data_IF_311655691865
#
_entry.id   IF_311655691865
#
_cell.length_a   1.000
_cell.length_b   1.000
_cell.length_c   1.000
_cell.angle_alpha   90.00
_cell.angle_beta   90.00
_cell.angle_gamma   90.00
#
_symmetry.space_group_name_H-M   'P 1'
#
loop_
_entity.id
_entity.type
_entity.pdbx_description
1 polymer ?
#
# COMPACT_ATOMS: atom_id res chain seq x y z
N UNK A 1 -18.29 -15.58 11.76
CA UNK A 1 -18.23 -16.63 11.83
C UNK A 1 -17.26 -16.91 12.31
N UNK A 2 -15.94 -16.36 12.94
CA UNK A 2 -14.40 -16.69 13.30
C UNK A 2 -14.70 -17.50 14.54
N UNK A 3 -13.93 -18.77 14.98
CA UNK A 3 -14.15 -19.62 15.72
C UNK A 3 -13.15 -20.33 16.17
N UNK A 4 -12.65 -20.92 17.05
CA UNK A 4 -11.83 -21.79 17.01
C UNK A 4 -11.51 -23.18 16.54
N UNK A 5 -12.64 -23.71 16.30
CA UNK A 5 -12.76 -25.42 16.00
C UNK A 5 -13.70 -25.17 14.86
N UNK A 6 -13.02 -25.49 13.83
CA UNK A 6 -14.63 -25.49 12.54
C UNK A 6 -14.08 -26.74 11.35
N UNK A 7 -14.85 -26.88 10.47
CA UNK A 7 -14.57 -28.15 9.18
C UNK A 7 -13.79 -27.03 7.97
N UNK A 8 -12.70 -27.57 7.65
CA UNK A 8 -11.73 -26.92 6.45
C UNK A 8 -11.39 -28.18 5.78
N UNK A 9 -11.54 -27.55 4.43
CA UNK A 9 -11.50 -28.62 2.86
C UNK A 9 -9.67 -28.00 2.73
N UNK A 10 -9.55 -29.22 3.09
CA UNK A 10 -7.92 -28.68 2.31
C UNK A 10 -7.27 -29.83 1.21
N UNK A 11 -6.39 -29.28 0.13
CA UNK A 11 -5.90 -30.19 -0.57
C UNK A 11 -4.95 -29.64 -1.06
N UNK A 12 -3.57 -30.47 -1.25
CA UNK A 12 -2.38 -30.55 -2.11
C UNK A 12 -2.01 -31.19 -2.71
N UNK A 13 -1.45 -30.59 -3.96
CA UNK A 13 -1.21 -30.65 -5.64
C UNK A 13 0.19 -31.18 -5.57
N UNK A 14 1.07 -31.68 -6.05
CA UNK A 14 2.28 -32.05 -6.87
C UNK A 14 2.57 -32.44 -8.38
N UNK A 15 3.19 -31.16 -8.44
CA UNK A 15 3.06 -30.84 -9.95
C UNK A 15 4.84 -31.32 -10.48
N UNK A 16 5.03 -31.51 -11.41
CA UNK A 16 6.39 -32.19 -12.01
C UNK A 16 7.04 -30.22 -12.31
N UNK A 17 6.10 -29.39 -12.71
CA UNK A 17 6.66 -28.33 -13.35
C UNK A 17 5.89 -26.89 -13.14
N UNK A 18 5.88 -25.94 -13.44
CA UNK A 18 5.38 -24.72 -12.96
C UNK A 18 3.57 -24.50 -14.25
N UNK A 19 3.44 -25.48 -15.21
CA UNK A 19 3.20 -25.69 -16.09
C UNK A 19 1.76 -26.49 -16.01
N UNK A 20 2.28 -27.53 -15.16
CA UNK A 20 1.57 -28.50 -14.52
C UNK A 20 0.52 -28.01 -13.56
N UNK A 21 1.68 -27.67 -12.17
CA UNK A 21 1.05 -26.73 -11.08
C UNK A 21 -0.32 -25.30 -11.30
N UNK A 22 -0.23 -24.47 -13.00
CA UNK A 22 -0.99 -23.65 -13.39
C UNK A 22 -2.25 -24.68 -13.46
N UNK A 23 -2.19 -25.66 -14.22
CA UNK A 23 -3.37 -27.16 -14.69
C UNK A 23 -4.32 -27.27 -13.52
N UNK A 24 -3.56 -27.81 -12.17
CA UNK A 24 -3.83 -27.76 -11.22
C UNK A 24 -4.68 -27.08 -10.13
N UNK A 25 -3.87 -25.86 -10.61
CA UNK A 25 -4.38 -24.67 -10.01
C UNK A 25 -6.17 -24.32 -10.72
N UNK A 26 -5.77 -24.20 -11.85
CA UNK A 26 -7.44 -24.03 -12.64
C UNK A 26 -8.01 -25.07 -12.36
N UNK A 27 -7.87 -25.77 -12.36
CA UNK A 27 -8.93 -27.16 -12.07
C UNK A 27 -9.62 -26.82 -10.75
N UNK A 28 -8.64 -26.35 -10.06
CA UNK A 28 -9.32 -26.55 -8.59
C UNK A 28 -9.77 -24.93 -8.30
N UNK A 29 -9.41 -23.98 -9.26
CA UNK A 29 -10.39 -22.63 -9.52
C UNK A 29 -11.51 -23.20 -9.86
N UNK A 30 -11.72 -23.59 -11.12
CA UNK A 30 -13.05 -24.53 -11.33
C UNK A 30 -13.91 -25.07 -10.59
N UNK A 31 -13.39 -25.96 -9.64
CA UNK A 31 -14.15 -26.90 -9.03
C UNK A 31 -14.60 -26.50 -7.84
N UNK A 32 -13.97 -25.03 -7.31
CA UNK A 32 -14.63 -23.85 -6.49
C UNK A 32 -15.46 -23.16 -6.80
N UNK A 33 -15.63 -22.88 -7.87
CA UNK A 33 -17.13 -21.90 -8.56
C UNK A 33 -17.97 -23.07 -8.96
N UNK A 34 -18.20 -23.91 -8.94
CA UNK A 34 -18.90 -25.17 -9.64
C UNK A 34 -19.23 -25.47 -7.74
N UNK A 35 -19.02 -25.39 -7.10
CA UNK A 35 -19.29 -25.66 -5.74
C UNK A 35 -19.82 -24.57 -5.35
N UNK A 36 -19.51 -23.22 -5.17
CA UNK A 36 -20.32 -21.91 -5.04
C UNK A 36 -21.57 -21.94 -5.88
N UNK A 37 -21.28 -21.99 -7.04
CA UNK A 37 -22.19 -22.29 -7.86
C UNK A 37 -23.82 -23.00 -7.44
N UNK A 38 -23.32 -24.44 -7.28
CA UNK A 38 -24.57 -25.28 -6.58
C UNK A 38 -25.24 -24.61 -5.05
N UNK A 39 -24.47 -24.17 -4.53
CA UNK A 39 -24.47 -23.59 -2.97
C UNK A 39 -25.59 -22.75 -3.39
N UNK A 40 -25.56 -21.86 -4.25
CA UNK A 40 -26.24 -21.05 -4.71
C UNK A 40 -25.45 -19.31 -4.02
N UNK A 41 -24.80 -19.74 -3.34
CA UNK A 41 -23.73 -18.11 -2.91
C UNK A 41 -22.60 -17.63 -4.33
N UNK A 42 -23.05 -15.99 -4.12
CA UNK A 42 -22.90 -14.97 -5.19
C UNK A 42 -21.16 -15.02 -4.48
N UNK A 43 -20.42 -15.98 -4.82
CA UNK A 43 -18.50 -15.81 -4.48
C UNK A 43 -17.97 -15.14 -5.58
N UNK A 44 -17.06 -14.91 -5.53
CA UNK A 44 -16.09 -13.86 -6.27
C UNK A 44 -14.44 -14.28 -6.03
N UNK A 45 -14.07 -14.78 -7.31
CA UNK A 45 -12.54 -14.83 -6.80
C UNK A 45 -11.89 -13.52 -7.12
N UNK A 46 -11.61 -13.43 -6.00
CA UNK A 46 -10.37 -12.08 -5.59
C UNK A 46 -8.74 -12.25 -5.59
N UNK A 47 -8.07 -11.63 -6.47
CA UNK A 47 -6.48 -11.54 -6.04
C UNK A 47 -6.35 -11.56 -4.45
N UNK A 48 -5.51 -12.73 -3.72
CA UNK A 48 -5.05 -12.56 -2.43
C UNK A 48 -3.71 -12.35 -2.18
N UNK A 49 -3.32 -11.91 -0.41
CA UNK A 49 -2.02 -12.04 -0.44
C UNK A 49 -1.58 -13.35 -0.18
N UNK A 50 -0.54 -13.95 -0.91
CA UNK A 50 0.16 -15.33 -0.68
C UNK A 50 0.76 -15.68 0.93
N UNK A 51 0.95 -14.17 1.51
CA UNK A 51 0.96 -14.64 3.17
C UNK A 51 2.49 -15.34 3.36
N UNK A 52 2.64 -16.48 4.25
CA UNK A 52 3.73 -16.33 5.00
C UNK A 52 3.96 -18.21 4.03
N UNK A 53 3.02 -18.15 3.32
CA UNK A 53 2.55 -19.70 2.17
C UNK A 53 3.61 -19.82 1.45
N UNK A 54 3.65 -18.50 1.20
CA UNK A 54 4.78 -18.01 -0.26
C UNK A 54 4.41 -18.58 -1.35
N UNK A 55 4.46 -17.69 -2.72
CA UNK A 55 3.87 -18.35 -3.95
C UNK A 55 3.69 -17.13 -4.57
N UNK A 56 3.29 -17.17 -6.32
CA UNK A 56 3.57 -16.27 -6.98
C UNK A 56 1.94 -15.76 -7.08
N UNK A 57 1.06 -16.38 -6.93
CA UNK A 57 -0.48 -16.14 -7.17
C UNK A 57 -1.39 -17.06 -6.26
N UNK A 58 -2.08 -16.15 -5.57
CA UNK A 58 -3.34 -16.40 -4.54
C UNK A 58 -4.55 -16.03 -4.84
N UNK A 59 -5.42 -16.50 -4.74
CA UNK A 59 -6.65 -16.18 -4.97
C UNK A 59 -7.92 -16.71 -3.63
N UNK A 60 -8.49 -16.02 -3.43
CA UNK A 60 -9.80 -16.18 -2.37
C UNK A 60 -11.12 -16.36 -2.84
N UNK A 61 -11.41 -17.12 -2.65
CA UNK A 61 -13.23 -17.01 -2.72
C UNK A 61 -14.29 -16.08 -1.83
N UNK A 62 -14.63 -14.90 -2.00
CA UNK A 62 -15.18 -14.38 -1.36
C UNK A 62 -16.72 -14.00 -1.52
N UNK A 63 -17.23 -14.75 -0.45
CA UNK A 63 -18.77 -14.43 -0.67
C UNK A 63 -19.44 -13.00 -0.30
N UNK A 64 -19.62 -12.27 -0.72
CA UNK A 64 -19.98 -10.44 -1.26
C UNK A 64 -21.33 -10.94 -0.13
N UNK A 65 -21.19 -9.89 0.67
CA UNK A 65 -21.98 -9.72 2.12
C UNK A 65 -21.92 -8.63 2.56
N UNK A 66 -22.52 -7.63 3.12
CA UNK A 66 -22.52 -6.15 3.89
C UNK A 66 -21.43 -6.60 5.78
N UNK A 67 -22.02 -7.94 5.83
CA UNK A 67 -21.72 -8.68 7.15
C UNK A 67 -19.62 -9.37 7.29
N UNK A 68 -19.48 -9.20 5.58
CA UNK A 68 -18.20 -9.36 5.63
C UNK A 68 -17.21 -8.34 6.42
N UNK A 69 -16.04 -9.84 6.87
CA UNK A 69 -14.87 -9.63 7.84
C UNK A 69 -13.64 -8.56 6.73
N UNK A 70 -13.60 -9.37 5.40
CA UNK A 70 -12.84 -8.69 4.49
C UNK A 70 -12.92 -7.30 3.27
N UNK A 71 -12.58 -6.52 2.83
CA UNK A 71 -13.15 -5.42 1.88
C UNK A 71 -12.30 -6.48 0.64
N UNK A 72 -12.87 -5.67 -0.33
CA UNK A 72 -12.69 -6.33 -1.92
C UNK A 72 -13.02 -5.76 -2.64
N UNK A 73 -11.39 -4.84 -3.38
CA UNK A 73 -11.78 -3.77 -4.18
C UNK A 73 -11.70 -4.52 -5.28
N UNK A 74 -12.61 -4.15 -6.24
CA UNK A 74 -13.00 -4.39 -7.74
C UNK A 74 -13.41 -3.51 -8.45
N UNK A 75 -13.00 -3.67 -9.89
CA UNK A 75 -13.71 -2.61 -10.79
C UNK A 75 -14.74 -3.27 -11.56
N UNK A 76 -16.01 -2.11 -11.79
CA UNK A 76 -16.83 -2.74 -12.52
C UNK A 76 -16.76 -2.69 -13.69
N UNK A 77 -15.74 -2.01 -14.58
CA UNK A 77 -15.52 -2.34 -15.94
C UNK A 77 -14.59 -3.64 -16.73
N UNK A 78 -13.73 -3.98 -16.02
CA UNK A 78 -12.77 -5.45 -16.37
C UNK A 78 -13.31 -6.40 -15.02
N UNK A 79 -12.23 -7.56 -14.76
CA UNK A 79 -12.30 -8.61 -14.34
C UNK A 79 -11.40 -7.88 -13.36
N UNK A 80 -10.91 -7.28 -12.89
CA UNK A 80 -10.50 -6.56 -11.58
C UNK A 80 -10.44 -7.07 -10.04
N UNK A 81 -10.53 -7.46 -9.67
CA UNK A 81 -11.06 -8.03 -7.87
C UNK A 81 -9.72 -8.15 -7.30
N UNK A 82 -9.29 -7.57 -6.48
CA UNK A 82 -8.80 -7.98 -4.72
C UNK A 82 -9.03 -7.82 -3.54
N UNK A 83 -8.85 -9.11 -3.09
CA UNK A 83 -8.55 -8.48 -1.46
C UNK A 83 -7.90 -6.94 -1.25
N UNK A 84 -8.32 -6.34 -0.14
CA UNK A 84 -7.70 -5.05 -0.29
C UNK A 84 -6.11 -5.06 0.41
N UNK A 85 -6.01 -6.38 1.10
CA UNK A 85 -4.19 -6.51 1.47
C UNK A 85 -3.71 -6.42 0.01
N UNK A 86 -3.69 -7.23 -0.79
CA UNK A 86 -3.37 -7.30 -2.44
C UNK A 86 -3.47 -5.95 -3.22
N UNK A 87 -4.49 -5.20 -3.13
CA UNK A 87 -5.33 -4.49 -4.34
C UNK A 87 -4.17 -3.68 -4.66
N UNK A 88 -4.50 -3.63 -6.39
CA UNK A 88 -3.57 -2.49 -6.53
C UNK A 88 -4.46 -1.11 -7.06
N UNK A 89 -3.53 0.37 -7.75
CA UNK A 89 -4.55 0.93 -8.10
C UNK A 89 -3.61 1.79 -8.88
N UNK A 90 -4.14 2.26 -9.87
CA UNK A 90 -3.46 3.71 -11.05
C UNK A 90 -3.57 4.75 -9.91
N UNK A 91 -2.51 5.05 -9.39
CA UNK A 91 -2.42 6.36 -8.67
C UNK A 91 -2.27 7.73 -10.29
N UNK A 92 -3.10 8.31 -10.15
CA UNK A 92 -2.47 9.47 -11.12
C UNK A 92 -1.43 10.44 -10.80
N UNK A 93 -1.05 10.96 -11.65
CA UNK A 93 0.17 12.27 -11.49
C UNK A 93 -0.08 13.14 -10.42
N UNK A 94 0.73 13.52 -9.58
CA UNK A 94 0.45 14.94 -8.93
C UNK A 94 0.45 15.97 -9.49
N UNK A 95 -0.82 17.14 -9.24
CA UNK A 95 -0.71 18.38 -10.19
C UNK A 95 0.45 19.01 -11.05
N UNK A 96 1.51 18.76 -9.88
CA UNK A 96 3.07 19.20 -10.74
C UNK A 96 3.79 18.55 -11.51
N UNK A 97 3.23 17.46 -11.49
CA UNK A 97 4.45 16.58 -11.90
C UNK A 97 4.84 16.30 -13.42
N UNK A 98 4.71 17.72 -14.33
CA UNK A 98 4.69 18.12 -15.57
C UNK A 98 5.86 19.36 -15.13
N UNK A 99 6.22 20.06 -14.41
CA UNK A 99 7.13 21.32 -13.82
C UNK A 99 8.38 20.86 -13.86
N UNK A 100 9.37 22.62 -14.36
CA UNK A 100 10.48 22.43 -13.86
C UNK A 100 10.84 22.20 -12.64
N UNK A 101 12.04 21.38 -11.61
CA UNK A 101 12.27 21.02 -10.34
C UNK A 101 12.92 22.39 -10.28
N UNK A 102 12.00 22.80 -8.93
CA UNK A 102 12.82 23.89 -8.26
C UNK A 102 13.57 23.98 -7.15
N UNK A 103 14.38 24.71 -6.60
CA UNK A 103 15.25 24.63 -5.57
C UNK A 103 14.42 24.66 -4.59
N UNK A 104 14.87 23.48 -3.39
CA UNK A 104 14.40 23.01 -2.28
C UNK A 104 14.23 24.05 -1.14
N UNK A 105 13.77 24.49 -0.63
CA UNK A 105 13.28 25.92 0.08
C UNK A 105 12.35 25.31 1.39
N UNK A 106 13.07 25.99 2.10
CA UNK A 106 12.35 25.41 4.31
C UNK A 106 11.50 26.37 4.38
N UNK A 107 10.18 25.90 4.74
CA UNK A 107 8.93 27.06 5.40
C UNK A 107 8.66 26.67 6.84
N UNK A 108 8.02 27.86 7.49
CA UNK A 108 7.35 27.46 8.74
C UNK A 108 6.85 27.06 8.47
N UNK A 109 5.85 26.03 9.24
CA UNK A 109 4.66 25.27 9.49
C UNK A 109 4.05 25.31 10.92
N UNK A 110 3.73 26.17 11.86
CA UNK A 110 3.39 26.21 13.16
C UNK A 110 2.47 25.98 12.97
N UNK A 111 2.45 24.05 14.14
CA UNK A 111 1.16 23.50 14.32
C UNK A 111 0.53 22.44 13.08
N UNK A 112 1.14 22.41 12.08
CA UNK A 112 0.99 21.33 11.30
C UNK A 112 1.35 20.23 11.52
N UNK A 113 0.58 19.13 12.26
CA UNK A 113 1.43 17.58 12.66
C UNK A 113 0.82 16.65 11.61
N UNK A 114 -0.18 17.12 10.46
CA UNK A 114 -1.04 16.11 9.72
C UNK A 114 -0.66 16.41 8.70
N UNK A 115 -0.68 15.86 7.04
CA UNK A 115 -0.86 16.04 5.82
C UNK A 115 -1.75 17.23 5.51
N UNK A 116 -3.11 16.56 6.46
CA UNK A 116 -4.72 17.83 5.81
C UNK A 116 -4.09 19.23 6.10
N UNK A 117 -3.66 18.89 7.49
CA UNK A 117 -3.26 20.47 8.05
C UNK A 117 -1.85 21.15 7.23
N UNK A 118 -0.95 20.45 6.81
CA UNK A 118 0.08 21.20 5.82
C UNK A 118 -0.37 21.70 4.50
N UNK A 119 -0.95 20.67 4.17
CA UNK A 119 -1.65 20.86 2.39
C UNK A 119 -2.50 22.21 2.79
N UNK A 120 -3.88 22.19 3.71
CA UNK A 120 -4.16 23.51 3.49
C UNK A 120 -3.16 25.07 3.45
N UNK A 121 -2.39 24.81 4.55
CA UNK A 121 -1.47 25.65 5.07
C UNK A 121 -0.77 26.87 4.20
N UNK A 122 -0.21 25.49 3.52
CA UNK A 122 0.77 25.83 1.72
C UNK A 122 -0.15 26.41 0.61
N UNK A 123 -1.71 25.53 0.97
CA UNK A 123 -3.03 25.50 -0.57
C UNK A 123 -2.34 24.46 -1.39
N UNK A 124 -2.25 23.74 -1.70
CA UNK A 124 -1.69 22.82 -2.30
C UNK A 124 -2.83 21.48 -1.98
N UNK A 125 -3.14 20.52 -2.76
CA UNK A 125 -3.84 19.08 -2.39
C UNK A 125 -2.83 18.07 -1.18
N UNK A 126 -3.64 17.78 -1.13
CA UNK A 126 -2.65 16.38 0.02
C UNK A 126 -1.76 15.13 -1.12
N UNK A 127 -1.93 14.92 -2.73
CA UNK A 127 -1.70 14.55 -3.20
C UNK A 127 -0.02 15.26 -3.70
N UNK A 128 0.12 16.80 -3.02
CA UNK A 128 1.01 17.16 -3.42
C UNK A 128 2.32 17.49 -1.98
N UNK A 129 2.33 16.33 -1.35
CA UNK A 129 2.82 16.34 -0.15
C UNK A 129 3.00 14.60 -0.04
N UNK A 130 4.67 14.78 0.44
CA UNK A 130 4.67 13.19 1.17
C UNK A 130 4.85 13.18 2.57
N UNK A 131 4.29 12.03 3.49
CA UNK A 131 4.53 11.74 4.69
C UNK A 131 5.44 10.51 4.91
N UNK A 132 6.08 10.25 5.96
CA UNK A 132 6.69 9.37 6.60
C UNK A 132 5.92 8.47 7.44
N UNK A 133 6.21 7.26 7.30
CA UNK A 133 5.60 6.29 8.25
C UNK A 133 6.39 5.48 8.86
N UNK A 134 7.09 5.22 9.70
CA UNK A 134 7.99 4.63 10.59
C UNK A 134 6.91 3.33 11.22
N UNK A 135 8.14 2.53 11.04
CA UNK A 135 8.32 0.61 10.64
C UNK A 135 9.64 0.43 11.81
N UNK A 136 8.86 -1.11 12.67
CA UNK A 136 10.36 -1.92 12.86
C UNK A 136 10.01 -3.03 12.24
N UNK A 137 10.63 -3.35 11.29
CA UNK A 137 10.68 -4.85 10.67
C UNK A 137 11.60 -5.87 11.55
N UNK A 138 11.78 -6.78 11.78
CA UNK A 138 12.58 -7.48 12.48
C UNK A 138 13.58 -6.82 13.68
N UNK A 139 12.89 -6.02 14.44
CA UNK A 139 14.18 -4.70 15.20
C UNK A 139 14.93 -3.68 14.22
N UNK A 140 14.68 -3.94 12.97
CA UNK A 140 15.14 -2.52 12.05
C UNK A 140 14.69 -1.67 12.08
N UNK A 141 14.45 -0.45 12.29
CA UNK A 141 14.18 0.90 11.82
C UNK A 141 13.63 1.08 10.51
N UNK A 142 12.56 1.00 10.11
CA UNK A 142 12.18 1.15 8.76
C UNK A 142 11.24 2.60 8.42
N UNK A 143 11.85 3.55 7.49
CA UNK A 143 11.22 4.84 7.06
C UNK A 143 10.20 4.49 6.06
N UNK A 144 9.49 4.31 5.72
CA UNK A 144 8.37 4.23 4.83
C UNK A 144 8.12 5.52 4.29
N UNK A 145 7.83 6.07 3.04
CA UNK A 145 7.69 7.58 2.80
C UNK A 145 6.64 6.99 1.07
N UNK A 146 5.89 8.09 1.51
CA UNK A 146 4.46 7.72 0.44
C UNK A 146 3.57 9.30 0.50
N UNK A 147 3.42 9.41 -0.83
CA UNK A 147 2.18 10.58 -1.11
C UNK A 147 1.21 10.76 0.00
N UNK A 148 0.91 12.27 0.74
CA UNK A 148 0.47 12.16 1.67
C UNK A 148 -1.26 11.65 1.51
N UNK A 149 -1.81 11.58 0.49
CA UNK A 149 -3.23 11.37 0.22
C UNK A 149 -3.52 9.73 0.20
N UNK A 150 -2.46 9.01 0.10
CA UNK A 150 -2.48 7.97 0.55
C UNK A 150 -1.88 7.19 1.89
N UNK A 151 -2.33 6.23 1.96
CA UNK A 151 -2.25 5.20 3.13
C UNK A 151 -1.41 4.18 2.85
N UNK A 152 -0.35 3.75 3.85
CA UNK A 152 0.23 2.41 3.41
C UNK A 152 -0.66 1.52 3.89
N UNK A 153 -0.08 0.31 2.90
CA UNK A 153 -0.92 -1.01 3.17
C UNK A 153 0.48 -1.98 3.88
N UNK A 154 0.79 -2.34 5.22
CA UNK A 154 1.19 -3.08 6.11
C UNK A 154 1.58 -4.44 5.50
N UNK A 155 0.73 -5.36 4.70
CA UNK A 155 0.95 -6.41 3.89
C UNK A 155 1.59 -6.22 2.58
N UNK A 156 1.55 -5.28 1.94
CA UNK A 156 2.37 -5.03 1.27
C UNK A 156 3.81 -4.24 1.53
N UNK A 157 3.84 -3.35 2.17
CA UNK A 157 5.01 -2.79 2.88
C UNK A 157 6.35 -4.77 3.56
N UNK A 158 5.41 -5.04 4.18
CA UNK A 158 5.70 -6.78 4.41
C UNK A 158 6.47 -7.69 3.57
N UNK A 159 5.77 -7.11 2.33
CA UNK A 159 6.31 -8.16 1.38
C UNK A 159 6.97 -7.46 0.53
N UNK A 160 7.46 -6.48 0.43
CA UNK A 160 8.86 -5.62 -0.12
C UNK A 160 9.81 -6.02 0.68
N UNK A 161 9.36 -5.79 2.19
CA UNK A 161 10.54 -6.39 3.25
C UNK A 161 10.88 -7.63 2.97
N UNK A 162 10.04 -8.88 2.16
CA UNK A 162 10.58 -10.18 2.40
C UNK A 162 9.88 -11.49 3.45
N UNK A 163 8.58 -10.61 4.27
CA UNK A 163 7.91 -11.35 4.97
C UNK A 163 8.34 -10.97 5.97
N UNK A 164 8.99 -10.32 6.61
CA UNK A 164 9.67 -9.62 7.76
C UNK A 164 8.60 -9.38 9.26
N UNK A 165 8.82 -9.70 10.28
CA UNK A 165 7.75 -9.37 11.01
C UNK A 165 7.93 -7.98 11.66
N UNK A 166 6.36 -7.15 11.14
CA UNK A 166 6.44 -5.55 10.95
C UNK A 166 5.53 -5.34 11.81
N UNK A 167 5.70 -3.84 12.54
CA UNK A 167 4.95 -3.16 13.59
C UNK A 167 5.57 -1.42 13.54
N UNK A 168 4.29 -1.01 13.99
CA UNK A 168 4.47 0.42 13.80
C UNK A 168 6.00 0.68 14.50
N UNK A 169 6.45 1.87 14.33
CA UNK A 169 7.84 2.23 15.51
C UNK A 169 7.02 2.89 16.69
N UNK A 170 7.66 2.61 17.85
CA UNK A 170 6.70 3.56 18.82
C UNK A 170 7.72 4.75 18.93
N UNK A 171 7.13 5.61 19.93
CA UNK A 171 7.62 6.97 20.07
C UNK A 171 9.05 6.97 20.22
N UNK A 172 9.44 6.19 21.05
CA UNK A 172 11.13 6.01 21.62
C UNK A 172 12.06 5.58 20.53
N UNK A 173 11.14 4.56 19.67
CA UNK A 173 12.12 4.28 18.36
C UNK A 173 12.26 5.43 17.51
N UNK A 174 11.50 6.02 17.35
CA UNK A 174 10.93 7.52 15.97
C UNK A 174 12.30 8.53 16.68
N UNK A 175 12.40 8.66 18.16
CA UNK A 175 12.84 10.03 18.64
C UNK A 175 14.26 9.57 18.90
N UNK A 176 14.62 7.89 19.35
CA UNK A 176 15.94 7.86 19.44
C UNK A 176 16.95 7.59 17.45
N UNK A 177 15.83 7.47 16.78
CA UNK A 177 16.03 7.67 15.13
C UNK A 177 16.25 9.03 15.28
N UNK A 178 15.95 10.01 16.10
CA UNK A 178 16.34 10.84 15.27
C UNK A 178 15.14 11.49 15.18
N UNK A 179 13.83 11.19 14.65
CA UNK A 179 13.12 11.51 13.95
C UNK A 179 11.85 12.78 14.53
N UNK A 180 11.67 13.50 13.91
CA UNK A 180 10.47 14.33 14.20
C UNK A 180 9.10 14.25 13.81
N UNK A 181 7.97 13.43 14.82
CA UNK A 181 6.59 12.93 13.72
C UNK A 181 6.08 14.86 13.45
N UNK A 182 5.08 14.13 12.47
CA UNK A 182 4.56 15.35 11.59
C UNK A 182 5.39 16.69 10.83
N UNK A 183 7.06 15.88 11.36
CA UNK A 183 7.82 17.34 10.45
C UNK A 183 9.25 15.87 10.05
N UNK A 184 8.69 15.19 9.31
CA UNK A 184 9.89 13.88 9.14
C UNK A 184 9.95 13.69 7.57
N UNK A 185 11.08 13.38 7.26
CA UNK A 185 11.47 12.89 5.65
C UNK A 185 12.40 12.68 5.54
N UNK A 186 12.45 11.57 4.30
CA UNK A 186 14.05 10.79 3.90
C UNK A 186 15.77 12.32 3.64
N UNK A 187 14.93 13.63 3.43
CA UNK A 187 15.93 14.29 2.86
C UNK A 187 17.17 14.36 4.27
N UNK A 188 18.75 13.84 3.58
CA UNK A 188 19.29 14.56 4.51
C UNK A 188 19.57 13.29 5.39
N UNK A 189 19.04 12.06 5.30
CA UNK A 189 18.67 10.97 6.11
C UNK A 189 20.33 10.31 5.61
N UNK A 190 20.39 9.76 6.84
CA UNK A 190 21.49 8.90 6.31
C UNK A 190 21.75 7.44 7.50
N UNK A 191 21.90 6.17 6.80
CA UNK A 191 22.00 5.30 7.30
C UNK A 191 20.92 4.29 8.44
N UNK A 192 19.56 4.85 7.52
CA UNK A 192 18.06 4.34 7.94
C UNK A 192 17.67 4.23 6.88
N UNK A 193 16.95 2.94 6.46
CA UNK A 193 16.60 2.21 5.18
C UNK A 193 15.01 2.87 5.05
N UNK A 194 15.17 3.30 3.94
CA UNK A 194 14.18 3.75 3.50
C UNK A 194 13.17 3.34 1.74
N UNK A 195 11.69 2.95 2.76
CA UNK A 195 10.92 2.40 1.50
C UNK A 195 10.15 3.20 0.73
N UNK A 196 10.14 3.61 -0.33
CA UNK A 196 9.39 4.38 -0.65
C UNK A 196 8.33 4.35 -1.75
N UNK A 197 6.61 4.48 -1.55
CA UNK A 197 5.98 4.11 -2.44
C UNK A 197 6.21 4.10 -3.67
N UNK A 198 5.87 3.51 -4.69
CA UNK A 198 6.48 4.49 -6.01
C UNK A 198 5.58 5.50 -6.62
N UNK A 199 4.23 6.49 -6.08
CA UNK A 199 3.99 7.40 -5.93
C UNK A 199 4.92 9.10 -5.87
N UNK A 200 5.82 8.20 -4.85
CA UNK A 200 7.19 9.49 -4.74
C UNK A 200 7.50 9.85 -6.69
N UNK A 201 7.96 9.06 -7.08
CA UNK A 201 8.45 9.28 -8.32
C UNK A 201 7.31 9.72 -9.72
N UNK A 202 5.38 9.94 -9.23
CA UNK A 202 4.64 10.30 -9.89
C UNK A 202 4.27 11.68 -10.13
N UNK A 203 5.06 12.36 -9.24
CA UNK A 203 5.45 14.08 -9.44
C UNK A 203 6.50 14.92 -9.15
N UNK A 204 6.53 16.01 -8.59
CA UNK A 204 7.62 17.00 -8.79
C UNK A 204 7.27 18.00 -7.58
N UNK A 205 8.52 18.11 -6.83
CA UNK A 205 7.96 19.46 -6.04
C UNK A 205 7.10 19.25 -4.49
N UNK A 206 7.34 18.22 -4.61
CA UNK A 206 6.71 17.80 -2.40
C UNK A 206 6.58 18.78 -1.86
N UNK A 207 5.96 18.49 -1.17
CA UNK A 207 5.70 19.25 0.14
C UNK A 207 6.68 18.07 1.27
N UNK A 208 7.30 18.11 2.21
CA UNK A 208 7.53 17.37 2.98
C UNK A 208 8.18 17.77 4.26
N UNK A 209 8.15 17.03 5.25
CA UNK A 209 8.73 17.66 6.55
C UNK A 209 10.43 17.58 6.94
N UNK A 210 11.05 18.72 7.57
CA UNK A 210 12.14 19.60 7.49
C UNK A 210 13.06 18.80 8.43
N UNK A 211 12.46 17.57 8.98
CA UNK A 211 13.05 16.90 10.34
C UNK A 211 13.73 18.18 11.50
N UNK A 212 12.36 19.11 11.53
CA UNK A 212 12.59 20.08 12.68
C UNK A 212 11.22 20.51 12.36
N UNK A 213 10.83 20.81 13.99
CA UNK A 213 9.80 20.56 14.62
C UNK A 213 8.99 22.17 13.86
N UNK A 214 8.31 22.16 13.04
CA UNK A 214 7.52 23.34 12.62
C UNK A 214 7.73 23.95 12.13
N UNK A 215 8.38 22.92 10.91
CA UNK A 215 9.27 23.45 9.60
C UNK A 215 9.00 22.18 8.38
N UNK A 216 8.21 22.86 7.34
CA UNK A 216 8.25 21.60 6.17
C UNK A 216 9.53 22.03 4.96
N UNK A 217 9.50 21.69 3.89
CA UNK A 217 10.29 21.54 2.91
C UNK A 217 9.67 21.50 1.74
N UNK A 218 9.46 22.84 0.88
CA UNK A 218 9.16 22.88 -0.10
C UNK A 218 9.82 22.33 -1.09
N UNK A 219 9.42 21.91 -2.70
CA UNK A 219 9.95 21.56 -3.78
C UNK A 219 10.97 20.37 -3.57
N UNK A 220 10.72 19.27 -2.93
CA UNK A 220 11.38 18.21 -2.55
C UNK A 220 11.05 17.39 -3.74
N UNK A 221 11.89 16.73 -4.64
CA UNK A 221 12.20 15.76 -5.43
C UNK A 221 12.97 14.65 -5.53
N UNK A 222 12.63 13.18 -5.74
CA UNK A 222 13.14 12.10 -5.98
C UNK A 222 13.82 12.11 -7.63
N UNK A 223 15.03 11.89 -7.50
CA UNK A 223 15.66 11.52 -6.57
C UNK A 223 16.88 12.43 -6.48
N UNK A 224 16.71 13.25 -6.90
CA UNK A 224 17.71 15.14 -5.86
C UNK A 224 17.89 14.57 -4.73
N UNK A 225 16.76 14.95 -4.14
CA UNK A 225 16.69 15.42 -2.84
C UNK A 225 16.93 14.40 -1.50
N UNK A 226 16.84 13.11 -1.93
CA UNK A 226 16.43 12.10 -1.39
C UNK A 226 16.88 10.64 -1.85
N UNK A 227 17.09 10.06 -1.77
CA UNK A 227 17.19 8.27 -2.13
C UNK A 227 16.34 7.55 -1.28
N UNK A 228 15.96 6.12 -1.97
CA UNK A 228 14.91 5.32 -1.52
C UNK A 228 15.75 3.89 -1.55
N UNK A 229 16.12 2.81 -0.66
CA UNK A 229 16.38 1.52 -0.82
C UNK A 229 15.85 0.78 -1.54
N UNK A 230 14.71 1.25 -1.32
CA UNK A 230 13.89 0.24 -2.21
C UNK A 230 12.63 1.02 -2.93
N UNK A 231 11.93 0.95 -3.91
CA UNK A 231 10.44 1.73 -4.20
C UNK A 231 9.89 0.48 -4.65
N UNK A 232 8.56 0.68 -3.95
CA UNK A 232 7.83 -0.64 -4.26
C UNK A 232 6.12 0.42 -4.21
N UNK A 233 5.29 -0.74 -4.84
CA UNK A 233 3.58 -0.29 -4.18
C UNK A 233 3.65 -0.58 -2.49
N UNK A 234 3.44 0.43 -1.80
CA UNK A 234 3.28 -0.20 -0.17
C UNK A 234 1.58 1.01 -0.17
N UNK A 235 1.38 1.18 -1.18
CA UNK A 235 -0.24 2.20 -1.18
C UNK A 235 -1.36 1.23 -0.98
N UNK A 236 -1.73 1.67 0.01
CA UNK A 236 -3.62 0.93 0.41
C UNK A 236 -4.49 1.22 -1.19
N UNK A 237 -5.13 0.47 -1.83
CA UNK A 237 -6.44 0.80 -2.79
C UNK A 237 -6.98 1.35 -2.20
N UNK A 238 -8.18 2.09 -2.76
CA UNK A 238 -9.50 2.27 -2.24
C UNK A 238 -10.51 2.89 -3.48
N UNK A 239 -11.56 2.73 -3.16
CA UNK A 239 -13.00 3.02 -4.08
C UNK A 239 -12.14 4.77 -4.41
N UNK A 240 -12.45 5.03 -5.97
CA UNK A 240 -12.54 6.10 -6.56
C UNK A 240 -11.27 5.93 -7.20
N UNK A 241 -9.99 5.03 -6.81
CA UNK A 241 -8.70 4.91 -7.15
C UNK A 241 -8.71 4.53 -8.44
N UNK A 242 -7.87 4.66 -9.59
CA UNK A 242 -7.85 4.01 -11.08
C UNK A 242 -7.69 2.80 -10.87
N UNK A 243 -7.99 1.91 -12.00
CA UNK A 243 -8.26 0.47 -12.03
C UNK A 243 -6.62 -0.03 -12.52
N UNK A 244 -5.95 -0.74 -11.86
CA UNK A 244 -4.48 -0.52 -12.77
C UNK A 244 -4.64 -1.66 -13.65
N UNK A 245 -5.66 -1.94 -14.53
CA UNK A 245 -5.99 -2.24 -15.78
C UNK A 245 -6.43 -1.77 -17.01
N UNK A 246 -7.67 -1.06 -16.09
CA UNK A 246 -7.75 -0.17 -17.40
C UNK A 246 -8.22 1.12 -17.25
N UNK A 247 -7.90 1.98 -15.81
CA UNK A 247 -7.67 3.24 -15.26
C UNK A 247 -9.06 3.89 -15.49
N UNK A 248 -10.07 2.71 -15.28
CA UNK A 248 -11.43 3.36 -14.60
C UNK A 248 -11.61 3.28 -12.64
N UNK A 249 -12.30 4.22 -12.58
CA UNK A 249 -12.72 3.93 -10.94
C UNK A 249 -13.08 2.79 -10.57
N UNK A 250 -11.99 2.10 -9.29
CA UNK A 250 -12.34 1.12 -8.58
C UNK A 250 -13.68 1.21 -7.29
N UNK A 251 -14.80 -0.02 -7.35
CA UNK A 251 -15.28 0.26 -5.91
C UNK A 251 -14.73 -0.81 -4.84
N UNK A 252 -15.65 -0.87 -3.97
CA UNK A 252 -15.39 -2.15 -2.63
C UNK A 252 -16.66 -2.84 -2.00
N UNK A 253 -16.54 -3.85 -1.94
CA UNK A 253 -17.26 -4.45 -1.17
C UNK A 253 -17.16 -5.12 -0.14
N UNK A 254 -17.92 -5.75 1.03
CA UNK A 254 -17.14 -6.79 1.99
C UNK A 254 -17.76 -8.23 1.42
N UNK A 255 -16.53 -9.12 1.95
CA UNK A 255 -16.46 -10.74 1.80
C UNK A 255 -16.41 -11.43 2.94
N UNK A 256 -17.11 -12.34 2.52
CA UNK A 256 -16.36 -13.61 3.59
C UNK A 256 -15.75 -14.79 2.96
#
# INVERSE_FOLDING_TARGET
LRVREFIMKDLYSFDADEAALEKSYERMAQAYRNIYARLGLPALMVEADSGAIGGKASHEFMVITGNGEDEVIYCPHCDYAANAERAQSAKAAATNGAGTELPLAEIATPGCHTIEEVAEFVGVPASQTLKAVFYSAAGEFVFAVIRGDLEVNETKLRNALKGTELRLATEDEVTGAGMVAGFASPVGLVGIRVIADDSVTLGSNFIVGANKAGFHLMNANYPRDFQADLIADIALARPGHGCPRCGKELCSARGI
#
